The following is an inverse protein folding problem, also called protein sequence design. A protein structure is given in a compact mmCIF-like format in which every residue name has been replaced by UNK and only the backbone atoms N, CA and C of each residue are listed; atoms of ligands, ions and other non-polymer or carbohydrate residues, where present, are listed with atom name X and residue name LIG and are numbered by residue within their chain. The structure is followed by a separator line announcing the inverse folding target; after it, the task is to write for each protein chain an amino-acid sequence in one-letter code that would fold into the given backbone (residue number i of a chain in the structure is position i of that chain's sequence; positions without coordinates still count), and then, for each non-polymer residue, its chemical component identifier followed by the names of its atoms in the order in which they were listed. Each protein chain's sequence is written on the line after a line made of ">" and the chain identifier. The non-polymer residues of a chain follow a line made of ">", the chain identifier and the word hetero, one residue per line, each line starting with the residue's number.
data_IF_278643276241
#
_entry.id   IF_278643276241
#
_cell.length_a   1.000
_cell.length_b   1.000
_cell.length_c   1.000
_cell.angle_alpha   90.00
_cell.angle_beta   90.00
_cell.angle_gamma   90.00
#
_symmetry.space_group_name_H-M   'P 1'
#
loop_
_entity.id
_entity.type
_entity.pdbx_description
1 polymer ?
#
# COMPACT_ATOMS: atom_id res chain seq x y z
N UNK A 1 -24.24 1.77 4.20
CA UNK A 1 -24.22 3.09 4.78
C UNK A 1 -22.50 3.98 3.79
N UNK A 2 -22.85 5.15 4.27
CA UNK A 2 -21.69 6.47 3.68
C UNK A 2 -20.24 5.98 4.03
N UNK A 3 -19.93 4.70 5.25
CA UNK A 3 -18.59 4.88 5.60
C UNK A 3 -17.64 3.95 4.54
N UNK A 4 -18.63 3.08 4.04
CA UNK A 4 -18.31 1.78 2.67
C UNK A 4 -18.52 2.55 1.66
N UNK A 5 -18.74 3.66 1.59
CA UNK A 5 -19.01 4.22 0.04
C UNK A 5 -17.01 4.52 -1.05
N UNK A 6 -17.43 4.18 -2.09
CA UNK A 6 -16.46 4.60 -2.75
C UNK A 6 -16.29 5.76 -3.30
N UNK A 7 -15.26 6.40 -2.66
CA UNK A 7 -14.81 8.29 -3.65
C UNK A 7 -13.85 7.78 -4.85
N UNK A 8 -14.75 8.67 -5.48
CA UNK A 8 -14.09 8.76 -7.02
C UNK A 8 -13.01 10.07 -7.25
N UNK A 9 -12.08 9.65 -7.46
CA UNK A 9 -10.88 10.96 -7.95
C UNK A 9 -11.08 11.00 -9.14
N UNK A 10 -12.25 12.14 -10.25
CA UNK A 10 -11.83 12.03 -11.38
C UNK A 10 -10.39 12.53 -12.13
N UNK A 11 -10.29 11.27 -13.63
CA UNK A 11 -9.35 11.70 -14.34
C UNK A 11 -9.26 12.46 -15.75
N UNK A 12 -8.64 12.90 -16.35
CA UNK A 12 -8.92 13.03 -17.58
C UNK A 12 -9.41 12.30 -18.39
N UNK A 13 -10.29 12.18 -19.69
CA UNK A 13 -10.97 11.45 -20.56
C UNK A 13 -11.25 10.17 -19.91
N UNK A 14 -12.33 10.96 -18.65
CA UNK A 14 -13.59 10.24 -18.39
C UNK A 14 -13.63 9.15 -17.39
N UNK A 15 -12.13 8.69 -17.52
CA UNK A 15 -11.48 7.54 -16.34
C UNK A 15 -11.64 8.62 -14.90
N UNK A 16 -11.41 7.52 -13.81
CA UNK A 16 -11.50 7.71 -12.96
C UNK A 16 -10.18 6.78 -11.43
N UNK A 17 -9.65 7.31 -10.71
CA UNK A 17 -9.53 6.46 -9.22
C UNK A 17 -10.73 6.12 -8.63
N UNK A 18 -10.69 4.84 -8.09
CA UNK A 18 -12.47 4.21 -7.28
C UNK A 18 -11.44 4.05 -5.90
N UNK A 19 -11.90 4.68 -4.76
CA UNK A 19 -11.03 4.39 -3.64
C UNK A 19 -12.28 3.51 -2.70
N UNK A 20 -11.88 2.35 -2.48
CA UNK A 20 -12.68 1.93 -1.26
C UNK A 20 -11.68 1.60 -0.18
N UNK A 21 -12.32 2.24 1.29
CA UNK A 21 -11.54 1.87 2.27
C UNK A 21 -12.07 1.21 3.38
N UNK A 22 -11.43 0.50 4.17
CA UNK A 22 -11.98 -0.78 5.31
C UNK A 22 -10.91 -0.31 6.56
N UNK A 23 -11.54 -1.02 7.90
CA UNK A 23 -10.33 -1.06 8.78
C UNK A 23 -10.64 -2.49 9.49
N UNK A 24 -10.15 -3.40 10.08
CA UNK A 24 -10.11 -4.63 10.54
C UNK A 24 -9.96 -4.58 11.77
N UNK A 25 -10.06 -5.37 13.28
CA UNK A 25 -9.47 -5.53 14.00
C UNK A 25 -8.19 -5.59 14.57
N UNK A 26 -7.42 -6.66 13.66
CA UNK A 26 -6.18 -6.64 13.62
C UNK A 26 -4.98 -5.26 13.78
N UNK A 27 -5.45 -4.32 13.52
CA UNK A 27 -4.96 -3.45 13.55
C UNK A 27 -5.43 -2.12 14.95
N UNK A 28 -6.05 -2.79 16.52
CA UNK A 28 -6.30 -2.26 17.29
C UNK A 28 -7.88 -1.67 16.91
N UNK A 29 -8.64 -1.69 15.57
CA UNK A 29 -10.12 -0.90 15.58
C UNK A 29 -10.66 -2.25 16.56
N UNK A 30 -11.72 -1.66 17.44
CA UNK A 30 -13.02 -2.44 17.92
C UNK A 30 -13.87 -2.09 17.39
N UNK A 31 -14.62 -3.66 17.08
CA UNK A 31 -15.93 -3.61 16.93
C UNK A 31 -17.16 -2.31 17.24
N UNK A 32 -16.89 -1.71 18.34
CA UNK A 32 -18.05 -0.96 18.45
C UNK A 32 -17.99 0.78 17.28
N UNK A 33 -16.41 0.49 16.33
CA UNK A 33 -16.62 1.96 15.63
C UNK A 33 -16.99 1.48 14.67
N UNK A 34 -17.56 0.36 14.26
CA UNK A 34 -17.86 0.12 12.64
C UNK A 34 -19.36 0.98 12.61
N UNK A 35 -19.60 1.47 11.62
CA UNK A 35 -20.56 1.87 10.70
C UNK A 35 -21.61 1.20 10.93
N UNK A 36 -23.04 1.65 11.44
CA UNK A 36 -24.28 0.78 11.32
C UNK A 36 -25.51 2.00 10.00
N UNK A 37 -26.66 1.40 10.24
CA UNK A 37 -27.72 2.33 9.19
C UNK A 37 -28.05 3.23 10.85
N UNK A 38 -27.81 3.12 11.92
CA UNK A 38 -28.15 4.27 12.92
C UNK A 38 -26.76 5.03 13.14
N UNK A 39 -25.48 4.60 12.95
CA UNK A 39 -24.13 5.30 13.65
C UNK A 39 -23.13 5.92 12.47
N UNK A 40 -22.77 6.42 12.64
CA UNK A 40 -21.87 7.22 11.86
C UNK A 40 -19.97 6.32 13.00
N UNK A 41 -19.00 5.78 11.96
CA UNK A 41 -17.69 4.77 11.81
C UNK A 41 -17.10 4.33 10.82
N UNK A 42 -16.34 3.59 11.31
CA UNK A 42 -15.27 2.74 10.19
C UNK A 42 -16.05 1.86 9.56
N UNK A 43 -15.69 1.67 7.53
CA UNK A 43 -16.39 0.23 7.40
C UNK A 43 -15.34 -0.85 8.01
N UNK A 44 -15.88 -1.64 8.59
CA UNK A 44 -15.40 -2.65 9.72
C UNK A 44 -15.55 -4.23 8.82
N UNK A 45 -14.22 -4.64 8.79
CA UNK A 45 -14.37 -6.11 8.23
C UNK A 45 -13.58 -6.62 9.59
N UNK A 46 -14.45 -7.48 9.88
CA UNK A 46 -13.94 -8.51 11.17
C UNK A 46 -13.32 -9.80 10.83
N UNK A 47 -13.15 -10.30 9.83
CA UNK A 47 -12.43 -11.60 9.40
C UNK A 47 -12.12 -11.81 8.15
N UNK A 48 -10.65 -11.79 7.88
CA UNK A 48 -10.29 -12.01 6.46
C UNK A 48 -11.21 -13.08 5.85
N UNK A 49 -11.96 -13.21 4.21
CA UNK A 49 -13.22 -14.07 4.03
C UNK A 49 -14.27 -14.39 4.79
N UNK A 50 -14.81 -13.16 5.84
CA UNK A 50 -15.81 -13.64 6.26
C UNK A 50 -17.17 -12.76 5.21
N UNK A 51 -18.22 -12.77 5.87
CA UNK A 51 -19.38 -11.93 5.22
C UNK A 51 -19.02 -10.49 4.89
N UNK A 52 -18.57 -9.78 5.52
CA UNK A 52 -18.11 -8.44 5.74
C UNK A 52 -17.36 -8.32 4.58
N UNK A 53 -15.81 -8.89 4.59
CA UNK A 53 -14.97 -8.95 3.25
C UNK A 53 -15.21 -9.64 1.90
N UNK A 54 -16.37 -10.84 2.07
CA UNK A 54 -16.79 -11.02 0.84
C UNK A 54 -18.00 -9.99 -0.13
N UNK A 55 -18.82 -8.93 0.62
CA UNK A 55 -19.53 -7.97 0.61
C UNK A 55 -18.81 -6.97 0.17
N UNK A 56 -17.25 -6.60 1.12
CA UNK A 56 -16.17 -5.98 0.49
C UNK A 56 -15.85 -6.19 -1.04
N UNK A 57 -15.73 -7.54 -1.41
CA UNK A 57 -15.07 -7.56 -3.18
C UNK A 57 -15.87 -7.65 -3.67
N UNK A 58 -17.93 -8.06 -3.29
CA UNK A 58 -18.12 -7.47 -4.37
C UNK A 58 -18.25 -6.30 -4.51
N UNK A 59 -18.90 -5.18 -4.20
CA UNK A 59 -18.57 -3.58 -4.11
C UNK A 59 -17.54 -3.19 -4.77
N UNK A 60 -16.45 -3.57 -4.76
CA UNK A 60 -15.02 -3.61 -5.65
C UNK A 60 -15.24 -3.94 -7.07
N UNK A 61 -16.53 -5.22 -7.13
CA UNK A 61 -16.69 -5.33 -8.40
C UNK A 61 -17.56 -4.30 -8.78
N UNK A 62 -18.41 -4.09 -8.51
CA UNK A 62 -19.79 -3.39 -8.93
C UNK A 62 -19.42 -2.16 -8.86
N UNK A 63 -18.53 -1.29 -8.06
CA UNK A 63 -18.20 -0.26 -8.40
C UNK A 63 -16.96 0.36 -9.51
N UNK A 64 -16.21 -0.84 -9.88
CA UNK A 64 -15.35 -0.65 -10.66
C UNK A 64 -15.81 -0.58 -12.62
N UNK A 65 -15.75 0.12 -13.32
CA UNK A 65 -16.15 0.66 -14.75
C UNK A 65 -14.50 0.23 -15.64
N UNK A 66 -15.09 -0.36 -16.51
CA UNK A 66 -14.35 0.13 -17.93
C UNK A 66 -13.17 1.20 -17.97
N UNK A 67 -11.87 1.24 -17.84
CA UNK A 67 -11.15 2.49 -17.33
C UNK A 67 -11.13 3.06 -16.23
N UNK A 68 -11.68 2.83 -15.14
CA UNK A 68 -11.07 3.02 -13.61
C UNK A 68 -10.10 2.16 -13.43
N UNK A 69 -9.47 2.98 -12.66
CA UNK A 69 -7.97 2.27 -11.41
C UNK A 69 -9.30 1.87 -10.18
N UNK A 70 -8.84 0.74 -9.84
CA UNK A 70 -9.66 0.33 -8.61
C UNK A 70 -8.36 0.28 -7.21
N UNK A 71 -8.87 1.50 -5.95
CA UNK A 71 -7.85 1.00 -5.03
C UNK A 71 -8.45 0.56 -3.48
N UNK A 72 -7.97 -0.26 -3.12
CA UNK A 72 -8.99 -0.72 -2.27
C UNK A 72 -7.58 -0.41 -0.85
N UNK A 73 -8.20 0.49 -0.09
CA UNK A 73 -7.00 1.09 1.35
C UNK A 73 -8.02 -0.14 2.19
N UNK A 74 -6.45 -0.78 3.28
CA UNK A 74 -7.15 -1.05 4.31
C UNK A 74 -6.18 -0.66 5.18
N UNK A 75 -6.93 -0.99 6.50
CA UNK A 75 -5.98 -0.39 7.63
C UNK A 75 -6.10 -1.53 8.68
N UNK A 76 -4.81 -1.95 8.29
CA UNK A 76 -5.15 -4.20 9.12
C UNK A 76 -3.50 -4.31 9.80
N UNK A 77 -3.65 -5.34 10.51
CA UNK A 77 -1.81 -5.67 10.92
C UNK A 77 -1.48 -5.25 12.44
N UNK A 78 -0.76 -6.23 12.50
CA UNK A 78 0.15 -5.24 14.06
C UNK A 78 0.87 -4.11 13.64
N UNK A 79 1.31 -3.04 14.64
CA UNK A 79 2.34 -2.05 14.17
C UNK A 79 3.93 -2.16 13.82
N UNK A 80 4.08 -3.47 14.02
CA UNK A 80 5.39 -4.17 14.18
C UNK A 80 5.36 -5.65 13.55
N UNK A 81 6.79 -5.79 12.82
CA UNK A 81 7.34 -7.23 12.19
C UNK A 81 6.87 -7.13 10.47
N UNK A 82 7.80 -7.47 9.88
CA UNK A 82 7.89 -7.73 8.20
C UNK A 82 6.90 -8.84 7.92
N UNK A 83 6.64 -9.64 8.57
CA UNK A 83 5.96 -11.32 8.18
C UNK A 83 4.57 -10.79 7.84
N UNK A 84 4.17 -11.16 7.12
CA UNK A 84 2.71 -10.71 6.03
C UNK A 84 2.22 -12.30 6.55
N UNK A 85 1.35 -12.52 7.05
CA UNK A 85 0.39 -13.77 7.80
C UNK A 85 -0.20 -14.78 6.39
N UNK A 86 0.31 -15.62 6.10
CA UNK A 86 -0.90 -16.77 4.87
C UNK A 86 -2.02 -15.83 4.24
N UNK A 87 -2.80 -15.67 5.76
CA UNK A 87 -4.60 -15.32 5.63
C UNK A 87 -4.53 -14.20 4.98
N UNK A 88 -3.32 -13.32 5.50
CA UNK A 88 -3.67 -11.73 5.03
C UNK A 88 -3.16 -11.76 3.69
N UNK A 89 -2.14 -12.11 3.18
CA UNK A 89 -1.73 -12.40 1.85
C UNK A 89 -2.71 -13.13 0.97
N UNK A 90 -3.40 -13.94 1.00
CA UNK A 90 -4.70 -14.45 0.50
C UNK A 90 -5.57 -13.75 0.23
N UNK A 91 -5.91 -12.91 1.54
CA UNK A 91 -6.74 -11.44 1.07
C UNK A 91 -6.46 -10.82 0.41
N UNK A 92 -5.67 -10.37 0.48
CA UNK A 92 -4.85 -9.33 -0.45
C UNK A 92 -5.50 -9.27 -2.05
N UNK A 93 -4.79 -10.84 -1.97
CA UNK A 93 -4.83 -11.60 -3.71
C UNK A 93 -6.65 -11.00 -4.07
N UNK A 94 -7.07 -12.18 -3.07
CA UNK A 94 -8.72 -11.83 -3.15
C UNK A 94 -8.79 -10.76 -3.07
N UNK A 95 -8.93 -9.44 -2.73
CA UNK A 95 -8.83 -8.50 -3.44
C UNK A 95 -8.45 -7.84 -4.84
N UNK A 96 -7.34 -8.23 -5.14
CA UNK A 96 -7.44 -8.58 -6.94
C UNK A 96 -8.29 -9.10 -7.46
N UNK A 97 -8.69 -10.19 -6.77
CA UNK A 97 -9.43 -11.50 -8.02
C UNK A 97 -10.72 -10.59 -8.07
N UNK A 98 -10.92 -9.59 -6.90
CA UNK A 98 -12.39 -9.16 -7.16
C UNK A 98 -12.37 -7.80 -7.98
N UNK A 99 -11.11 -7.69 -8.44
CA UNK A 99 -11.23 -6.44 -9.72
C UNK A 99 -10.38 -5.00 -8.56
N UNK A 100 -9.50 -5.16 -7.75
CA UNK A 100 -8.57 -4.25 -6.92
C UNK A 100 -7.24 -4.12 -8.30
N UNK A 101 -6.93 -2.69 -8.76
CA UNK A 101 -5.46 -2.80 -9.04
C UNK A 101 -4.51 -2.78 -8.03
N UNK A 102 -4.85 -1.75 -7.10
CA UNK A 102 -3.98 -1.69 -6.06
C UNK A 102 -4.69 -2.00 -4.78
N UNK A 103 -4.39 -2.55 -4.05
CA UNK A 103 -4.04 -2.72 -2.57
C UNK A 103 -3.45 -2.04 -1.57
N UNK A 104 -3.72 -1.07 -0.86
CA UNK A 104 -3.29 -0.11 -0.35
C UNK A 104 -2.97 -0.24 1.17
N UNK A 105 -2.44 -1.29 1.80
CA UNK A 105 -2.25 -1.54 3.27
C UNK A 105 -1.70 -0.67 3.75
N UNK A 106 -2.27 -0.04 5.28
CA UNK A 106 -1.51 0.94 6.37
C UNK A 106 -1.75 0.40 7.65
N UNK A 107 -1.15 1.13 8.64
CA UNK A 107 -1.31 0.95 9.75
C UNK A 107 0.18 0.12 10.38
N UNK A 108 1.35 0.01 9.65
CA UNK A 108 2.24 -1.24 10.34
C UNK A 108 3.51 0.11 10.91
N UNK A 109 3.01 1.40 10.18
CA UNK A 109 4.32 2.64 10.60
C UNK A 109 5.35 2.27 10.12
N UNK A 110 6.00 1.57 9.33
CA UNK A 110 7.32 1.09 8.69
C UNK A 110 6.48 0.52 7.43
N UNK A 111 7.66 0.61 6.30
CA UNK A 111 7.14 -0.61 4.73
C UNK A 111 7.44 -1.89 5.19
N UNK A 112 6.54 -2.91 4.56
CA UNK A 112 6.39 -3.95 4.73
C UNK A 112 6.41 -4.65 3.45
N UNK A 113 6.54 -6.19 3.10
CA UNK A 113 6.76 -6.70 1.70
C UNK A 113 6.01 -6.21 0.67
N UNK A 114 6.53 -6.07 -0.40
CA UNK A 114 5.83 -5.48 -1.96
C UNK A 114 5.40 -6.74 -2.64
N UNK A 115 4.25 -6.70 -2.81
CA UNK A 115 3.83 -8.66 -4.18
C UNK A 115 3.32 -7.40 -5.73
N UNK A 116 3.53 -8.75 -6.46
CA UNK A 116 2.87 -8.47 -7.51
C UNK A 116 2.09 -9.50 -8.07
N UNK A 117 0.43 -9.68 -7.42
CA UNK A 117 -0.38 -11.07 -8.31
C UNK A 117 -0.48 -10.16 -9.01
N UNK A 118 -0.72 -11.37 -10.50
CA UNK A 118 -1.50 -11.04 -11.39
C UNK A 118 -1.61 -9.63 -12.45
N UNK A 119 -0.07 -8.93 -12.04
CA UNK A 119 0.67 -7.95 -12.91
C UNK A 119 -0.14 -6.38 -11.60
N UNK A 120 -1.02 -6.60 -10.72
CA UNK A 120 -1.58 -5.45 -9.71
C UNK A 120 -0.48 -5.18 -8.60
N UNK A 121 -0.49 -4.24 -8.20
CA UNK A 121 0.21 -3.86 -6.71
C UNK A 121 -0.43 -4.37 -5.65
N UNK A 122 0.28 -5.25 -4.71
CA UNK A 122 0.08 -5.04 -3.24
C UNK A 122 1.08 -4.40 -2.25
N UNK A 123 0.48 -3.62 -1.51
CA UNK A 123 1.91 -3.15 -0.65
C UNK A 123 1.05 -3.46 0.86
N UNK A 124 1.40 -4.52 1.34
CA UNK A 124 1.13 -5.25 2.64
C UNK A 124 1.05 -4.24 3.98
N UNK A 125 2.13 -3.02 3.78
CA UNK A 125 2.11 -2.09 4.64
C UNK A 125 2.73 -0.66 3.88
N UNK A 126 2.38 0.30 3.93
CA UNK A 126 3.18 1.32 3.33
C UNK A 126 4.25 2.19 4.29
N UNK A 127 4.04 1.71 5.61
CA UNK A 127 4.63 3.08 7.10
C UNK A 127 3.61 4.25 6.64
N UNK A 128 4.81 5.53 7.19
CA UNK A 128 4.07 6.55 7.14
C UNK A 128 4.73 7.52 6.34
N UNK A 129 3.64 8.83 6.01
CA UNK A 129 4.60 9.79 5.15
C UNK A 129 4.42 11.10 6.16
N UNK A 130 3.55 11.64 6.45
CA UNK A 130 3.36 12.66 7.15
C UNK A 130 2.53 12.32 8.58
N UNK A 131 2.96 12.10 9.99
CA UNK A 131 2.39 12.26 10.59
C UNK A 131 3.09 12.58 12.34
N UNK A 132 2.39 12.26 13.34
CA UNK A 132 2.78 12.96 14.40
C UNK A 132 3.54 11.90 15.42
N UNK A 133 4.22 10.56 14.73
CA UNK A 133 4.83 9.44 15.42
C UNK A 133 5.98 9.79 15.88
N UNK A 134 6.87 11.16 15.81
CA UNK A 134 8.14 10.92 16.10
C UNK A 134 8.36 10.98 17.51
N UNK A 135 8.91 10.11 17.84
CA UNK A 135 9.09 9.74 19.37
C UNK A 135 9.12 8.82 20.14
N UNK A 136 7.87 7.92 19.45
CA UNK A 136 7.42 6.67 19.72
C UNK A 136 8.84 5.78 19.59
N UNK A 137 9.95 5.65 20.28
CA UNK A 137 10.80 4.40 20.97
C UNK A 137 10.59 2.94 21.49
N UNK A 138 12.06 1.91 21.10
CA UNK A 138 11.37 0.79 21.12
C UNK A 138 11.15 -0.47 20.07
N UNK A 139 11.35 0.42 18.74
CA UNK A 139 10.96 -0.24 17.52
C UNK A 139 11.82 0.09 16.20
N UNK A 140 12.97 0.47 16.56
CA UNK A 140 13.51 1.47 15.64
C UNK A 140 14.90 0.04 14.29
N UNK A 141 14.61 -1.04 15.23
CA UNK A 141 14.55 -2.08 14.04
C UNK A 141 14.04 -2.12 13.00
N UNK A 142 12.58 -1.53 13.27
CA UNK A 142 11.62 -1.55 12.19
C UNK A 142 11.97 -0.50 10.94
N UNK A 143 13.05 0.69 11.12
CA UNK A 143 13.00 1.77 10.48
C UNK A 143 12.08 2.70 10.26
N UNK A 144 10.61 2.49 10.70
CA UNK A 144 9.66 3.71 11.16
C UNK A 144 10.13 5.41 10.34
N UNK A 145 11.46 5.72 11.24
CA UNK A 145 11.76 6.08 10.73
C UNK A 145 11.79 7.13 9.02
N UNK A 146 11.83 6.01 8.26
CA UNK A 146 11.92 5.76 6.82
C UNK A 146 10.48 6.17 6.29
N UNK A 147 10.44 7.37 5.77
CA UNK A 147 8.87 8.01 4.99
C UNK A 147 8.95 7.40 3.64
N UNK A 148 8.76 6.44 2.98
CA UNK A 148 8.36 6.18 1.76
C UNK A 148 7.24 7.08 0.99
N UNK A 149 7.57 7.71 -0.04
CA UNK A 149 6.44 8.09 -1.27
C UNK A 149 6.37 6.82 -2.56
N UNK A 150 5.31 6.40 -2.48
CA UNK A 150 4.86 5.31 -3.60
C UNK A 150 4.65 5.90 -4.36
N UNK A 151 5.23 5.38 -6.05
CA UNK A 151 4.51 6.37 -7.23
C UNK A 151 4.54 5.46 -8.27
N UNK A 152 3.68 4.85 -8.01
CA UNK A 152 2.96 3.50 -9.25
C UNK A 152 2.26 4.17 -10.58
N UNK A 153 3.40 3.64 -11.33
CA UNK A 153 2.94 3.80 -12.91
C UNK A 153 2.14 2.72 -13.10
N UNK A 154 0.76 2.57 -13.34
CA UNK A 154 -0.58 1.83 -14.10
C UNK A 154 -0.70 1.85 -15.69
N UNK A 155 -0.92 0.89 -16.60
CA UNK A 155 -1.26 0.70 -17.78
C UNK A 155 -3.05 1.25 -17.12
N UNK A 156 -3.52 2.44 -17.63
CA UNK A 156 -4.75 2.34 -17.68
C UNK A 156 -5.87 1.65 -18.21
N UNK A 157 -5.76 0.72 -18.92
CA UNK A 157 -6.99 0.02 -19.23
C UNK A 157 -6.68 -1.30 -18.73
N UNK A 158 -5.42 -2.14 -18.24
CA UNK A 158 -5.50 -3.23 -17.79
C UNK A 158 -5.45 -2.94 -16.33
N UNK A 159 -5.12 -1.86 -15.90
CA UNK A 159 -4.73 -1.56 -14.34
C UNK A 159 -3.31 -2.05 -13.84
N UNK A 160 -2.74 -2.78 -14.65
CA UNK A 160 -1.03 -3.41 -14.33
C UNK A 160 -0.03 -2.66 -13.93
N UNK A 161 0.78 -2.81 -13.14
CA UNK A 161 1.22 -2.05 -12.72
C UNK A 161 3.16 -1.97 -13.76
N UNK A 162 3.36 -0.36 -14.52
CA UNK A 162 4.13 -0.87 -15.15
C UNK A 162 5.73 -0.37 -14.45
N UNK A 163 5.55 0.34 -13.48
CA UNK A 163 6.79 0.68 -12.52
C UNK A 163 6.67 1.61 -11.41
N UNK A 164 7.14 1.09 -10.49
CA UNK A 164 7.26 1.97 -9.06
C UNK A 164 8.47 2.14 -8.62
N UNK A 165 7.99 4.00 -8.48
CA UNK A 165 9.10 4.74 -8.13
C UNK A 165 9.08 5.03 -6.53
N UNK A 166 9.75 4.81 -5.48
CA UNK A 166 10.08 4.77 -4.46
C UNK A 166 11.09 6.02 -3.79
N UNK A 167 10.50 6.96 -3.34
CA UNK A 167 11.62 8.12 -3.02
C UNK A 167 11.19 7.73 -1.19
N UNK A 168 12.36 7.87 -0.61
CA UNK A 168 12.81 8.07 0.87
C UNK A 168 12.70 9.11 1.24
N UNK A 169 12.16 9.22 2.80
CA UNK A 169 11.99 10.54 3.47
C UNK A 169 12.42 10.35 4.94
N UNK A 170 12.97 11.19 5.43
CA UNK A 170 13.46 10.79 7.10
C UNK A 170 12.12 12.39 7.67
N UNK A 171 11.45 12.21 8.40
CA UNK A 171 10.84 13.14 9.47
C UNK A 171 11.37 13.89 10.45
N UNK A 172 11.59 14.83 10.25
CA UNK A 172 12.00 16.03 11.45
C UNK A 172 10.85 17.38 11.77
N UNK A 173 10.01 17.10 12.97
CA UNK A 173 9.24 18.32 13.12
C UNK A 173 8.23 18.42 12.63
N UNK A 174 7.68 17.17 12.07
CA UNK A 174 6.68 17.05 10.76
C UNK A 174 6.89 17.86 9.44
N UNK A 175 7.97 17.65 9.26
CA UNK A 175 8.55 17.69 7.58
C UNK A 175 9.10 16.84 7.46
N UNK A 176 9.69 16.79 5.93
CA UNK A 176 9.87 15.33 5.38
C UNK A 176 11.59 15.95 4.77
N UNK A 177 12.52 15.44 5.23
CA UNK A 177 13.49 15.35 4.62
C UNK A 177 13.80 14.37 3.93
N UNK A 178 14.72 14.60 2.54
CA UNK A 178 15.57 13.48 1.63
C UNK A 178 15.91 12.55 2.59
N UNK A 179 15.91 11.24 2.72
CA UNK A 179 16.60 10.30 3.42
C UNK A 179 18.66 10.27 2.67
N UNK A 180 19.30 9.92 3.54
CA UNK A 180 20.63 9.67 3.03
C UNK A 180 20.59 8.75 1.99
N UNK A 181 21.70 8.26 1.29
CA UNK A 181 21.50 7.06 0.13
C UNK A 181 21.56 5.97 0.99
N UNK A 182 21.71 6.26 1.83
CA UNK A 182 22.81 4.65 2.46
C UNK A 182 21.46 4.28 3.24
N UNK A 183 19.91 4.87 3.81
CA UNK A 183 19.11 4.97 4.20
C UNK A 183 17.89 4.60 3.06
N UNK A 184 18.05 5.13 2.20
CA UNK A 184 17.20 4.75 0.80
C UNK A 184 17.35 3.16 0.24
N UNK A 185 18.89 2.91 0.16
CA UNK A 185 19.52 1.55 -0.06
C UNK A 185 19.18 0.27 0.77
N UNK A 186 19.03 0.82 2.23
CA UNK A 186 19.01 -0.12 3.11
C UNK A 186 17.29 -0.43 3.17
N UNK A 187 16.35 0.26 2.79
CA UNK A 187 15.07 -0.17 2.38
C UNK A 187 14.99 -0.32 1.22
N UNK A 188 15.60 -0.20 -0.05
CA UNK A 188 15.45 -0.86 -1.48
C UNK A 188 15.89 -2.50 -1.18
N UNK A 189 17.12 -2.54 -0.46
CA UNK A 189 17.21 -4.28 -0.40
C UNK A 189 16.19 -4.71 0.56
N UNK A 190 15.64 -4.58 1.54
CA UNK A 190 14.77 -4.91 2.37
C UNK A 190 13.42 -5.30 1.55
N UNK A 191 13.05 -4.13 0.59
CA UNK A 191 11.64 -4.56 0.26
C UNK A 191 11.99 -5.46 -1.05
N UNK A 192 12.85 -5.59 -1.43
CA UNK A 192 13.82 -6.59 -2.66
C UNK A 192 14.09 -7.88 -2.19
N UNK A 193 14.38 -7.93 -1.12
CA UNK A 193 14.85 -9.00 -0.33
C UNK A 193 12.92 -9.62 0.13
N UNK A 194 12.28 -9.13 0.46
CA UNK A 194 11.11 -9.22 1.09
C UNK A 194 9.80 -8.98 -0.21
N UNK A 195 9.48 -8.73 -0.73
CA UNK A 195 8.91 -8.57 -1.82
C UNK A 195 8.67 -9.70 -2.71
N UNK A 196 7.57 -9.49 -3.98
CA UNK A 196 7.72 -10.65 -4.97
C UNK A 196 7.22 -10.13 -6.08
N UNK A 197 7.52 -10.74 -7.08
CA UNK A 197 7.34 -10.05 -8.60
C UNK A 197 7.92 -8.89 -8.99
N UNK A 198 8.60 -8.02 -8.18
CA UNK A 198 9.33 -7.16 -8.68
C UNK A 198 10.62 -6.98 -8.37
N UNK A 199 11.66 -6.18 -9.17
CA UNK A 199 13.19 -6.32 -8.85
C UNK A 199 13.32 -4.74 -9.00
N UNK A 200 14.95 -3.91 -8.41
CA UNK A 200 15.43 -2.51 -8.78
C UNK A 200 15.71 -2.48 -10.50
N UNK A 201 15.08 -1.63 -11.31
CA UNK A 201 15.69 -1.41 -12.59
C UNK A 201 17.06 -1.31 -12.80
N UNK A 202 17.48 -1.65 -13.58
CA UNK A 202 18.87 -1.86 -13.99
C UNK A 202 19.63 -2.73 -13.18
N UNK A 203 19.24 -3.68 -12.26
CA UNK A 203 19.90 -4.87 -11.47
C UNK A 203 20.21 -6.10 -12.34
N UNK A 204 21.32 -6.08 -13.37
CA UNK A 204 21.45 -6.68 -14.00
C UNK A 204 22.09 -6.98 -15.26
N UNK A 205 22.90 -5.61 -15.59
CA UNK A 205 24.03 -4.90 -16.66
C UNK A 205 24.71 -4.45 -15.59
N UNK A 206 26.03 -4.83 -15.93
CA UNK A 206 27.64 -4.80 -15.16
C UNK A 206 27.73 -3.44 -15.20
N UNK A 207 26.80 -2.10 -15.40
CA UNK A 207 27.51 -1.09 -15.72
C UNK A 207 26.99 0.07 -15.00
N UNK A 208 27.71 0.61 -14.25
CA UNK A 208 28.23 1.88 -13.22
C UNK A 208 26.90 2.49 -13.25
N UNK A 209 26.19 3.13 -12.42
CA UNK A 209 24.81 3.63 -11.86
C UNK A 209 25.52 5.15 -12.19
N UNK A 210 26.20 5.41 -13.28
CA UNK A 210 26.92 7.06 -13.71
C UNK A 210 25.31 7.97 -14.17
N UNK A 211 24.68 8.24 -13.31
CA UNK A 211 23.76 9.30 -13.76
C UNK A 211 23.14 10.37 -12.79
N UNK A 212 22.80 11.25 -12.48
CA UNK A 212 22.75 11.97 -11.52
C UNK A 212 21.17 12.31 -11.04
N UNK A 213 20.75 11.20 -10.61
CA UNK A 213 19.62 10.80 -9.78
C UNK A 213 19.04 10.91 -8.05
N UNK A 214 17.83 11.11 -8.15
CA UNK A 214 17.92 11.74 -6.46
C UNK A 214 18.29 10.03 -5.81
N UNK A 215 18.95 10.25 -5.08
CA UNK A 215 19.83 9.67 -4.29
C UNK A 215 19.43 8.70 -3.06
N UNK A 216 17.63 9.72 -2.65
CA UNK A 216 16.75 9.19 -2.04
C UNK A 216 15.86 7.96 -2.59
N UNK A 217 15.83 8.33 -4.26
CA UNK A 217 14.68 7.24 -4.93
C UNK A 217 15.65 6.13 -5.66
N UNK A 218 14.80 5.28 -5.90
CA UNK A 218 14.97 4.37 -7.11
C UNK A 218 13.55 3.42 -7.68
N UNK A 219 13.50 2.99 -8.34
CA UNK A 219 12.31 2.67 -9.13
C UNK A 219 12.54 0.72 -9.48
N UNK A 220 11.26 0.38 -9.04
CA UNK A 220 11.11 -1.20 -9.34
C UNK A 220 10.12 -1.64 -10.52
N UNK A 221 10.40 -2.39 -10.94
CA UNK A 221 9.48 -2.87 -12.35
C UNK A 221 9.29 -4.50 -12.21
N UNK A 222 7.72 -4.94 -12.72
CA UNK A 222 7.40 -5.96 -13.04
C UNK A 222 8.91 -7.10 -13.65
N UNK A 223 8.83 -8.50 -12.56
CA UNK A 223 9.83 -9.69 -13.36
C UNK A 223 8.97 -10.35 -14.11
#
# INVERSE_FOLDING_TARGET
>A
GAAGRAAAVPLGGGRRVTVLAFGMPSSGIPPEWAATGRRAGVAYVDTPGGPAARALARRVREEKRPGDIAVVSVHWGSNWGYGVPDGRAAFARALVDAGADVVHGHSSHHARPLELYRGKLILHGCGDFVDDYEGIGGYERYRDDLRPLYLAALDPETGRLESLRITVFRPLALRLYRAPAEDAAWLRELLERTGRGLRTAGAGEGGSTGGGGDPASWTFVPV
#
